data_IF_263710518579
#
_entry.id   IF_263710518579
#
_cell.length_a   1.000
_cell.length_b   1.000
_cell.length_c   1.000
_cell.angle_alpha   90.00
_cell.angle_beta   90.00
_cell.angle_gamma   90.00
#
_symmetry.space_group_name_H-M   'P 1'
#
loop_
_entity.id
_entity.type
_entity.pdbx_description
1 polymer ?
#
# COMPACT_ATOMS: atom_id res chain seq x y z
N UNK A 1 -25.01 -1.56 30.91
CA UNK A 1 -24.75 -0.83 29.68
C UNK A 1 -24.27 -1.37 28.57
N UNK A 2 -26.18 -1.03 27.82
CA UNK A 2 -25.83 -1.99 26.51
C UNK A 2 -24.99 -1.09 25.22
N UNK A 3 -23.63 -1.77 24.89
CA UNK A 3 -23.21 -1.22 23.50
C UNK A 3 -24.10 -1.08 22.32
N UNK A 4 -24.17 0.65 22.01
CA UNK A 4 -24.98 0.86 21.01
C UNK A 4 -24.90 -0.06 19.44
N UNK A 5 -25.73 -0.66 18.76
CA UNK A 5 -26.33 -1.84 17.83
C UNK A 5 -24.51 -1.26 16.95
N UNK A 6 -24.43 -0.42 16.42
CA UNK A 6 -23.02 -0.11 15.46
C UNK A 6 -21.97 -0.67 16.01
N UNK A 7 -21.61 -0.67 16.94
CA UNK A 7 -20.54 -1.18 17.63
C UNK A 7 -20.26 -2.40 17.92
N UNK A 8 -21.49 -3.52 17.23
CA UNK A 8 -21.32 -5.00 17.16
C UNK A 8 -20.70 -5.22 16.01
N UNK A 9 -21.19 -4.24 15.03
CA UNK A 9 -20.82 -4.19 13.36
C UNK A 9 -18.98 -4.18 13.61
N UNK A 10 -18.58 -3.09 13.84
CA UNK A 10 -16.78 -2.70 14.07
C UNK A 10 -16.41 -3.45 14.61
N UNK A 11 -16.69 -4.44 15.60
CA UNK A 11 -16.33 -5.77 16.32
C UNK A 11 -16.42 -6.48 15.45
N UNK A 12 -17.32 -6.61 14.97
CA UNK A 12 -17.05 -8.17 13.67
C UNK A 12 -16.17 -7.56 12.62
N UNK A 13 -16.19 -7.02 12.13
CA UNK A 13 -15.51 -6.37 10.90
C UNK A 13 -13.12 -6.53 11.26
N UNK A 14 -13.15 -5.79 12.93
CA UNK A 14 -12.24 -6.44 13.54
C UNK A 14 -11.56 -7.35 13.67
N UNK A 15 -12.50 -8.81 13.56
CA UNK A 15 -12.04 -10.15 13.63
C UNK A 15 -12.35 -10.91 12.79
N UNK A 16 -13.19 -10.19 11.48
CA UNK A 16 -13.01 -10.53 10.76
C UNK A 16 -11.82 -10.34 9.74
N UNK A 17 -11.07 -9.06 10.05
CA UNK A 17 -9.47 -8.59 9.28
C UNK A 17 -8.62 -9.48 10.25
N UNK A 18 -8.42 -9.77 11.23
CA UNK A 18 -7.92 -10.32 12.15
C UNK A 18 -7.63 -11.70 11.67
N UNK A 19 -8.70 -12.44 10.88
CA UNK A 19 -8.73 -14.09 10.92
C UNK A 19 -7.90 -13.70 9.46
N UNK A 20 -8.43 -13.01 8.33
CA UNK A 20 -7.19 -12.64 7.47
C UNK A 20 -5.67 -12.22 7.02
N UNK A 21 -5.77 -11.52 8.31
CA UNK A 21 -4.07 -11.17 8.11
C UNK A 21 -3.36 -12.60 8.76
N UNK A 22 -4.13 -13.41 9.61
CA UNK A 22 -3.64 -14.88 10.28
C UNK A 22 -3.63 -15.91 8.83
N UNK A 23 -4.40 -15.56 8.00
CA UNK A 23 -4.45 -16.60 6.75
C UNK A 23 -3.45 -16.39 6.32
N UNK A 24 -2.85 -15.06 5.90
CA UNK A 24 -2.12 -14.69 5.22
C UNK A 24 -0.99 -14.74 5.35
N UNK A 25 -0.20 -14.75 6.93
CA UNK A 25 0.74 -15.03 7.49
C UNK A 25 1.05 -16.44 7.50
N UNK A 26 0.11 -17.06 7.54
CA UNK A 26 0.41 -19.02 6.94
C UNK A 26 0.70 -19.27 6.03
N UNK A 27 0.38 -18.12 4.89
CA UNK A 27 0.33 -18.74 3.49
C UNK A 27 1.97 -18.36 3.30
N UNK A 28 2.28 -17.50 3.88
CA UNK A 28 3.80 -16.23 3.67
C UNK A 28 4.35 -17.77 4.25
N UNK A 29 4.49 -17.94 5.52
CA UNK A 29 5.26 -19.15 6.13
C UNK A 29 5.61 -20.34 5.11
N UNK A 30 4.58 -20.70 4.20
CA UNK A 30 5.12 -21.52 3.14
C UNK A 30 5.54 -21.50 2.33
N UNK A 31 5.76 -19.76 1.63
CA UNK A 31 6.98 -19.40 0.63
C UNK A 31 7.43 -19.12 1.12
N UNK A 32 7.89 -18.07 2.08
CA UNK A 32 9.00 -17.81 2.58
C UNK A 32 10.24 -18.86 3.30
N UNK A 33 11.57 -18.78 2.34
CA UNK A 33 12.25 -19.54 3.02
C UNK A 33 12.82 -19.06 4.81
N UNK A 34 12.54 -20.27 5.49
CA UNK A 34 12.58 -19.91 6.83
C UNK A 34 13.63 -19.15 7.59
N UNK A 35 14.60 -19.05 6.93
CA UNK A 35 15.91 -17.90 7.18
C UNK A 35 15.39 -16.51 7.12
N UNK A 36 13.99 -16.28 6.59
CA UNK A 36 13.88 -14.90 6.38
C UNK A 36 12.64 -15.16 7.03
N UNK A 37 12.32 -15.74 7.88
CA UNK A 37 10.38 -15.98 8.84
C UNK A 37 10.60 -14.64 9.85
N UNK A 38 11.74 -14.27 10.22
CA UNK A 38 11.68 -12.53 10.89
C UNK A 38 11.31 -11.69 10.30
N UNK A 39 11.31 -11.90 9.00
CA UNK A 39 10.87 -10.56 8.00
C UNK A 39 9.23 -10.61 7.38
N UNK A 40 8.68 -11.43 8.10
CA UNK A 40 7.37 -11.74 7.54
C UNK A 40 6.53 -10.38 6.99
N UNK A 41 6.49 -9.62 8.19
CA UNK A 41 5.94 -8.52 7.91
C UNK A 41 6.21 -7.53 6.70
N UNK A 42 7.39 -7.50 6.04
CA UNK A 42 8.04 -7.27 4.66
C UNK A 42 7.39 -7.72 3.42
N UNK A 43 6.54 -9.08 3.73
CA UNK A 43 6.20 -9.69 2.65
C UNK A 43 4.15 -9.23 2.93
N UNK A 44 4.08 -8.53 3.71
CA UNK A 44 2.81 -8.01 3.52
C UNK A 44 1.98 -7.36 2.69
N UNK A 45 1.03 -8.36 1.92
CA UNK A 45 0.88 -7.61 0.43
C UNK A 45 0.09 -6.42 0.59
N UNK A 46 -1.17 -6.00 1.93
CA UNK A 46 -1.47 -4.81 2.71
C UNK A 46 -0.79 -3.31 2.74
N UNK A 47 0.56 -3.58 3.46
CA UNK A 47 1.59 -3.48 3.97
C UNK A 47 2.56 -2.54 2.26
N UNK A 48 2.38 -3.56 1.59
CA UNK A 48 3.26 -2.78 0.05
C UNK A 48 2.50 -2.33 -0.63
N UNK A 49 1.24 -2.14 -0.09
CA UNK A 49 0.50 -1.50 -1.51
C UNK A 49 0.41 0.04 -0.81
N UNK A 50 0.80 0.10 0.75
CA UNK A 50 0.79 1.23 1.51
C UNK A 50 1.67 1.95 1.14
N UNK A 51 2.10 3.62 0.78
CA UNK A 51 3.21 4.08 0.76
C UNK A 51 3.94 4.11 1.94
N UNK A 52 5.34 3.84 1.46
CA UNK A 52 6.34 4.02 2.97
C UNK A 52 6.32 5.18 3.37
N UNK A 53 6.51 5.73 4.68
CA UNK A 53 6.61 6.81 4.96
C UNK A 53 7.33 7.89 4.75
N UNK A 54 7.77 9.03 4.89
CA UNK A 54 9.12 9.50 3.99
C UNK A 54 9.83 9.92 4.91
N UNK A 55 11.24 9.84 4.41
CA UNK A 55 11.94 9.37 5.18
C UNK A 55 13.55 10.49 4.80
N UNK A 56 14.02 10.95 6.01
CA UNK A 56 15.18 11.71 6.32
C UNK A 56 16.24 11.87 5.24
N UNK A 57 16.37 11.07 4.62
CA UNK A 57 17.31 10.48 3.09
C UNK A 57 16.50 10.51 2.23
N UNK A 58 15.19 11.10 2.20
CA UNK A 58 14.07 11.42 0.66
C UNK A 58 14.63 12.32 0.04
N UNK A 59 15.04 12.36 -1.66
CA UNK A 59 15.38 13.29 -2.27
C UNK A 59 14.41 14.21 -2.19
N UNK A 60 14.98 15.33 -1.76
CA UNK A 60 14.82 16.74 -2.00
C UNK A 60 15.12 17.96 -3.01
N UNK A 61 14.16 18.11 -4.04
CA UNK A 61 14.06 18.88 -5.30
C UNK A 61 14.37 20.21 -4.83
N UNK A 62 15.58 21.23 -4.72
CA UNK A 62 16.12 22.00 -4.30
C UNK A 62 15.52 23.03 -5.67
N UNK A 63 14.74 23.81 -5.33
CA UNK A 63 14.19 25.39 -6.42
C UNK A 63 15.15 26.14 -6.50
N UNK A 64 15.41 26.22 -8.52
CA UNK A 64 16.06 27.32 -8.02
C UNK A 64 15.62 27.82 -9.48
N UNK A 65 15.59 29.42 -9.62
CA UNK A 65 14.68 30.12 -10.77
C UNK A 65 13.81 30.69 -10.57
N UNK A 66 12.91 30.61 -11.59
CA UNK A 66 11.16 31.21 -11.62
C UNK A 66 10.77 29.87 -11.78
N UNK A 67 8.87 29.73 -11.35
CA UNK A 67 8.45 28.66 -11.66
C UNK A 67 8.48 28.03 -13.29
N UNK A 68 8.12 26.65 -13.48
CA UNK A 68 8.49 26.25 -14.45
C UNK A 68 6.87 26.07 -15.41
N UNK A 69 7.56 26.68 -16.65
CA UNK A 69 6.01 26.51 -17.76
C UNK A 69 5.14 25.72 -17.46
N UNK A 70 3.55 25.94 -17.27
CA UNK A 70 2.59 24.75 -17.36
C UNK A 70 2.63 24.51 -19.04
N UNK A 71 3.13 23.19 -19.01
CA UNK A 71 2.63 22.85 -20.38
C UNK A 71 1.43 21.71 -20.76
N UNK A 72 1.03 21.95 -21.67
CA UNK A 72 0.20 20.49 -22.38
C UNK A 72 0.70 19.52 -22.67
N UNK A 73 -0.06 18.13 -22.11
CA UNK A 73 0.85 17.12 -22.11
C UNK A 73 0.06 16.53 -24.09
N UNK A 74 1.23 16.37 -24.15
CA UNK A 74 1.03 15.49 -25.65
C UNK A 74 -0.23 14.82 -25.85
N UNK A 75 -0.64 14.91 -26.95
CA UNK A 75 -1.82 13.82 -27.15
C UNK A 75 -0.96 12.11 -27.36
N UNK A 76 -1.33 11.79 -26.78
CA UNK A 76 -1.32 10.06 -26.78
C UNK A 76 -2.04 9.24 -27.71
N UNK A 77 -1.97 8.04 -28.69
CA UNK A 77 -2.83 7.41 -29.43
C UNK A 77 -3.40 6.70 -28.11
N UNK A 78 -4.22 5.64 -28.97
CA UNK A 78 -5.04 4.95 -27.79
C UNK A 78 -4.30 3.46 -27.43
N UNK A 79 -3.36 3.63 -28.83
CA UNK A 79 -2.16 2.52 -28.20
C UNK A 79 -1.31 2.85 -27.16
N UNK A 80 -0.91 4.06 -26.97
CA UNK A 80 0.31 4.50 -26.35
C UNK A 80 -0.91 4.83 -24.46
N UNK A 81 -1.99 5.15 -24.70
CA UNK A 81 -2.77 5.27 -23.99
C UNK A 81 -3.09 4.12 -22.87
N UNK A 82 -3.46 3.03 -23.38
CA UNK A 82 -3.93 1.88 -23.20
C UNK A 82 -2.47 0.76 -22.43
N UNK A 83 -1.17 1.10 -23.14
CA UNK A 83 -0.59 1.12 -22.65
C UNK A 83 0.40 0.96 -21.23
N UNK A 84 -0.26 2.52 -20.87
CA UNK A 84 0.35 3.28 -19.52
C UNK A 84 -0.71 2.95 -18.79
N UNK A 85 -1.87 2.75 -19.19
CA UNK A 85 -2.94 2.40 -18.06
C UNK A 85 -3.34 0.66 -17.26
N UNK A 86 -2.36 -0.08 -18.49
CA UNK A 86 -2.32 -2.03 -18.13
C UNK A 86 -1.16 -1.77 -16.49
#
# INVERSE_FOLDING_TARGET
MDLPPSSYHDSLEKLWDKDKEQEEMETMMKVVPAAYHHYLDVFSKVEAEKRSPHHACDHHIELEGSLPPVRVIYFLSNQEWDTLRA
#
